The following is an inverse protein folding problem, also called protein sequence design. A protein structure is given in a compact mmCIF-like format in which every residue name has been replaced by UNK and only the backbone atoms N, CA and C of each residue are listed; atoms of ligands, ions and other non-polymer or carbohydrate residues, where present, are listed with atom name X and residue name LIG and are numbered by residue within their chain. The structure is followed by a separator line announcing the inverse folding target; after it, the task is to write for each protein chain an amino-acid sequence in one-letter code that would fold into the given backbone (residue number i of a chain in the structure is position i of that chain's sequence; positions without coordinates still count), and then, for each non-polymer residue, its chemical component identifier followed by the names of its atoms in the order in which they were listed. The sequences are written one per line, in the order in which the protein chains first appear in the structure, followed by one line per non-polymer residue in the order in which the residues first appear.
data_IF_279311352401
#
_entry.id   IF_279311352401
#
_cell.length_a   1.000
_cell.length_b   1.000
_cell.length_c   1.000
_cell.angle_alpha   90.00
_cell.angle_beta   90.00
_cell.angle_gamma   90.00
#
_symmetry.space_group_name_H-M   'P 1'
#
loop_
_entity.id
_entity.type
_entity.pdbx_description
1 polymer ?
#
# COMPACT_ATOMS: atom_id res chain seq x y z
N UNK A 1 0.34 -8.74 25.40
CA UNK A 1 -0.24 -9.44 24.37
C UNK A 1 -0.67 -8.45 22.80
N UNK A 2 -0.30 -7.48 22.51
CA UNK A 2 0.17 -6.74 21.38
C UNK A 2 1.17 -7.46 20.27
N UNK A 3 2.36 -7.45 21.24
CA UNK A 3 3.50 -7.61 20.31
C UNK A 3 3.16 -9.13 19.71
N UNK A 4 2.27 -10.10 20.18
CA UNK A 4 1.76 -11.56 19.43
C UNK A 4 1.33 -11.41 18.01
N UNK A 5 0.25 -10.20 18.42
CA UNK A 5 -0.94 -10.07 17.14
C UNK A 5 0.21 -9.36 15.79
N UNK A 6 1.13 -8.60 16.42
CA UNK A 6 2.33 -7.84 15.11
C UNK A 6 3.03 -8.61 14.67
N UNK A 7 3.68 -9.73 15.29
CA UNK A 7 4.40 -10.97 14.82
C UNK A 7 3.85 -11.53 13.81
N UNK A 8 2.38 -11.67 14.32
CA UNK A 8 1.17 -12.35 13.27
C UNK A 8 1.08 -12.18 12.05
N UNK A 9 0.58 -10.80 12.23
CA UNK A 9 0.37 -9.76 10.87
C UNK A 9 1.67 -9.75 10.01
N UNK A 10 2.94 -9.47 10.93
CA UNK A 10 4.18 -9.54 9.87
C UNK A 10 4.64 -10.44 9.26
N UNK A 11 4.45 -11.86 9.51
CA UNK A 11 4.44 -13.27 9.92
C UNK A 11 2.97 -13.58 8.24
N UNK A 12 2.22 -13.09 8.45
CA UNK A 12 1.17 -12.97 7.65
C UNK A 12 1.30 -12.25 5.80
N UNK A 13 2.02 -11.38 5.89
CA UNK A 13 2.24 -10.54 5.16
C UNK A 13 3.82 -10.90 4.40
N UNK A 14 4.43 -11.24 4.92
CA UNK A 14 5.75 -12.38 4.50
C UNK A 14 5.54 -13.49 3.59
N UNK A 15 4.39 -14.43 4.30
CA UNK A 15 3.70 -15.40 3.82
C UNK A 15 2.77 -15.37 2.27
N UNK A 16 2.12 -13.92 2.41
CA UNK A 16 2.03 -13.61 1.24
C UNK A 16 2.61 -12.94 0.03
N UNK A 17 3.60 -12.55 0.77
CA UNK A 17 4.68 -12.11 -0.09
C UNK A 17 5.47 -13.25 -0.98
N UNK A 18 5.81 -14.38 -0.15
CA UNK A 18 7.13 -15.56 -0.49
C UNK A 18 5.57 -16.82 -1.51
N UNK A 19 4.65 -15.45 -1.59
CA UNK A 19 3.83 -16.90 -2.81
C UNK A 19 4.04 -16.33 -4.09
N UNK A 20 4.84 -17.21 -5.29
CA UNK A 20 5.69 -16.85 -6.68
C UNK A 20 4.14 -16.49 -7.04
N UNK A 21 3.27 -15.75 -7.12
CA UNK A 21 1.78 -15.77 -8.05
C UNK A 21 2.32 -15.10 -9.46
N UNK A 22 3.10 -14.25 -9.41
CA UNK A 22 3.92 -13.77 -10.52
C UNK A 22 4.75 -14.70 -11.85
N UNK A 23 5.51 -15.36 -10.88
CA UNK A 23 6.53 -16.28 -11.61
C UNK A 23 5.95 -17.68 -12.07
N UNK A 24 4.36 -18.34 -11.17
CA UNK A 24 3.54 -19.24 -11.82
C UNK A 24 2.71 -18.70 -12.69
N UNK A 25 2.40 -17.48 -12.71
CA UNK A 25 1.49 -16.75 -14.21
C UNK A 25 2.51 -16.75 -15.44
N UNK A 26 3.67 -15.95 -15.16
CA UNK A 26 4.91 -15.71 -16.47
C UNK A 26 5.26 -17.02 -16.76
N UNK A 27 5.10 -18.53 -15.99
CA UNK A 27 5.29 -19.62 -16.45
C UNK A 27 4.40 -20.51 -17.30
N UNK A 28 2.80 -19.88 -17.04
CA UNK A 28 1.82 -20.50 -17.18
C UNK A 28 1.60 -19.94 -18.93
N UNK A 29 1.96 -18.48 -19.12
CA UNK A 29 1.72 -17.83 -20.64
C UNK A 29 3.21 -18.66 -21.37
N UNK A 30 4.23 -18.97 -20.63
CA UNK A 30 5.36 -19.28 -21.35
C UNK A 30 4.31 -20.49 -22.13
N UNK A 31 3.86 -21.34 -21.48
CA UNK A 31 3.24 -23.06 -21.93
C UNK A 31 2.59 -23.28 -22.22
N UNK A 32 1.72 -22.29 -22.37
CA UNK A 32 0.21 -21.62 -23.46
C UNK A 32 1.09 -21.07 -24.75
N UNK A 33 1.60 -20.25 -25.00
CA UNK A 33 2.38 -19.90 -25.72
C UNK A 33 3.20 -21.53 -26.66
N UNK A 34 3.57 -21.89 -25.94
CA UNK A 34 4.35 -23.30 -26.24
C UNK A 34 3.33 -24.32 -27.09
N UNK A 35 1.91 -24.74 -26.49
CA UNK A 35 1.23 -25.16 -26.91
C UNK A 35 0.50 -24.80 -28.44
N UNK A 36 -0.09 -23.47 -28.11
CA UNK A 36 -0.14 -22.52 -29.42
C UNK A 36 0.82 -22.84 -30.55
N UNK A 37 1.90 -22.66 -30.70
CA UNK A 37 3.07 -23.08 -31.63
C UNK A 37 3.30 -24.55 -31.75
N UNK A 38 3.21 -25.29 -30.84
CA UNK A 38 2.84 -26.94 -30.99
C UNK A 38 1.90 -27.03 -31.97
N UNK A 39 0.86 -26.87 -31.48
CA UNK A 39 -0.68 -26.97 -32.17
C UNK A 39 -0.85 -26.96 -33.58
N UNK A 40 0.03 -25.54 -33.80
CA UNK A 40 -0.31 -25.10 -35.35
C UNK A 40 0.93 -25.86 -36.09
N UNK A 41 2.34 -26.43 -35.41
CA UNK A 41 3.20 -27.36 -35.63
C UNK A 41 2.54 -28.38 -36.67
N UNK A 42 1.74 -28.99 -35.97
CA UNK A 42 1.46 -30.58 -36.07
C UNK A 42 0.37 -30.53 -36.38
N UNK A 43 -0.81 -29.43 -36.33
CA UNK A 43 -1.89 -29.71 -37.29
C UNK A 43 -2.24 -30.33 -38.62
N UNK A 44 -1.36 -30.83 -39.63
CA UNK A 44 -1.26 -31.99 -40.52
C UNK A 44 -0.98 -33.67 -39.89
N UNK A 45 -0.21 -33.44 -39.06
CA UNK A 45 -0.14 -35.04 -38.32
C UNK A 45 -1.28 -35.51 -37.10
N UNK A 46 -1.62 -36.11 -37.58
CA UNK A 46 -2.65 -37.24 -36.66
C UNK A 46 -2.18 -38.23 -35.78
N UNK A 47 -0.81 -38.22 -35.57
CA UNK A 47 -0.35 -39.05 -34.68
C UNK A 47 -0.29 -39.35 -33.57
N UNK A 48 -0.74 -40.52 -32.98
CA UNK A 48 -1.15 -40.40 -31.28
C UNK A 48 0.15 -40.24 -30.37
N UNK A 49 0.65 -40.00 -30.84
CA UNK A 49 1.87 -39.69 -29.67
C UNK A 49 1.91 -38.20 -29.45
N UNK A 50 2.09 -37.44 -30.52
CA UNK A 50 2.04 -36.05 -30.76
C UNK A 50 0.63 -35.32 -30.29
N UNK A 51 -0.74 -36.36 -30.21
CA UNK A 51 -1.85 -36.12 -29.27
C UNK A 51 -1.97 -36.11 -27.95
N UNK A 52 -1.00 -37.48 -27.65
CA UNK A 52 -0.84 -37.17 -26.35
C UNK A 52 0.10 -36.45 -25.68
N UNK A 53 1.34 -35.84 -26.38
CA UNK A 53 1.84 -34.64 -26.07
C UNK A 53 1.40 -33.43 -25.23
N UNK A 54 -0.06 -33.10 -26.62
CA UNK A 54 -0.17 -31.85 -26.91
C UNK A 54 -1.48 -31.91 -25.74
N UNK A 55 -1.82 -33.08 -25.26
CA UNK A 55 -3.03 -33.55 -23.92
C UNK A 55 -1.99 -33.13 -23.13
N UNK A 56 -0.82 -33.68 -22.14
CA UNK A 56 -0.07 -33.13 -21.20
C UNK A 56 0.29 -32.29 -21.19
N UNK A 57 0.63 -31.11 -22.34
CA UNK A 57 1.13 -30.03 -22.08
C UNK A 57 -0.33 -29.07 -21.66
N UNK A 58 -1.44 -29.49 -22.01
CA UNK A 58 -2.65 -28.93 -21.87
C UNK A 58 -3.29 -28.93 -20.37
N UNK A 59 -2.99 -30.18 -19.76
CA UNK A 59 -3.21 -30.86 -18.64
C UNK A 59 -2.38 -29.90 -17.78
N UNK A 60 -1.00 -29.72 -17.78
CA UNK A 60 0.13 -28.51 -17.17
C UNK A 60 -0.19 -27.38 -17.09
N UNK A 61 -0.42 -26.86 -18.23
CA UNK A 61 -0.95 -25.39 -18.64
C UNK A 61 -2.23 -25.41 -17.16
N UNK A 62 -3.36 -26.35 -17.70
CA UNK A 62 -4.40 -26.13 -16.34
C UNK A 62 -4.01 -26.17 -14.68
N UNK A 63 -3.52 -27.21 -15.33
CA UNK A 63 -2.46 -27.40 -13.22
C UNK A 63 -2.06 -25.61 -12.75
N UNK A 64 -1.03 -24.97 -13.50
CA UNK A 64 -0.42 -24.12 -13.45
C UNK A 64 -1.24 -23.06 -13.15
N UNK A 65 -3.05 -22.86 -13.63
CA UNK A 65 -3.78 -22.12 -13.98
C UNK A 65 -4.34 -22.27 -12.13
N UNK A 66 -4.91 -23.48 -11.74
CA UNK A 66 -5.43 -23.82 -10.43
C UNK A 66 -4.29 -23.43 -9.47
N UNK A 67 -3.02 -23.70 -9.78
CA UNK A 67 -1.63 -23.27 -8.27
C UNK A 67 -2.13 -21.54 -8.37
N UNK A 68 -2.18 -21.05 -9.77
CA UNK A 68 -2.27 -19.49 -10.19
C UNK A 68 -3.71 -18.72 -9.08
N UNK A 69 -4.77 -19.73 -8.96
CA UNK A 69 -6.15 -19.36 -8.50
C UNK A 69 -5.70 -19.40 -7.12
N UNK A 70 -5.19 -20.37 -6.50
CA UNK A 70 -5.16 -20.70 -5.47
C UNK A 70 -4.06 -19.64 -4.76
N UNK A 71 -3.53 -19.80 -5.39
CA UNK A 71 -2.21 -18.79 -4.66
C UNK A 71 -2.76 -17.49 -4.61
N UNK A 72 -3.64 -16.68 -5.47
CA UNK A 72 -4.44 -15.60 -5.30
C UNK A 72 -5.54 -15.57 -4.25
N UNK A 73 -6.21 -16.78 -4.20
CA UNK A 73 -7.19 -17.23 -2.47
C UNK A 73 -6.53 -16.85 -1.89
N UNK A 74 -5.47 -17.69 -1.29
CA UNK A 74 -4.57 -17.65 -0.20
C UNK A 74 -4.41 -16.33 0.13
N UNK A 75 -3.63 -15.40 -0.52
CA UNK A 75 -3.32 -13.80 -0.58
C UNK A 75 -4.39 -13.26 -0.22
N UNK A 76 -5.90 -13.52 -0.97
CA UNK A 76 -6.12 -12.61 -1.02
C UNK A 76 -7.54 -12.89 0.97
N UNK A 77 -7.68 -14.39 0.97
CA UNK A 77 -7.62 -14.92 2.52
C UNK A 77 -6.19 -14.71 3.58
N UNK A 78 -5.51 -14.57 2.96
CA UNK A 78 -4.64 -13.56 3.85
C UNK A 78 -5.07 -12.41 4.54
N UNK A 79 -5.16 -11.19 3.22
CA UNK A 79 -5.41 -10.01 3.48
C UNK A 79 -6.55 -10.02 4.24
N UNK A 80 -7.68 -10.75 4.05
CA UNK A 80 -9.26 -10.58 4.43
C UNK A 80 -9.26 -11.24 6.28
N UNK A 81 -8.28 -11.81 6.15
CA UNK A 81 -7.91 -12.19 7.71
C UNK A 81 -7.25 -11.44 8.32
N UNK A 82 -6.31 -10.97 8.00
CA UNK A 82 -5.14 -9.61 8.82
C UNK A 82 -6.64 -8.37 8.60
N UNK A 83 -7.58 -8.27 7.39
CA UNK A 83 -8.23 -6.95 7.89
C UNK A 83 -9.62 -7.50 9.18
N UNK A 84 -10.14 -8.82 9.16
CA UNK A 84 -10.49 -9.33 10.74
C UNK A 84 -10.29 -9.25 11.39
N UNK A 85 -8.73 -9.32 11.58
CA UNK A 85 -7.78 -9.06 12.71
C UNK A 85 -8.01 -7.81 13.33
N UNK A 86 -8.10 -6.96 12.41
CA UNK A 86 -8.13 -5.33 12.36
C UNK A 86 -9.59 -4.92 13.00
N UNK A 87 -10.49 -5.53 12.77
CA UNK A 87 -12.24 -5.99 12.72
C UNK A 87 -12.48 -6.33 14.13
N UNK A 88 -12.03 -7.50 14.66
CA UNK A 88 -12.13 -7.90 15.97
C UNK A 88 -11.24 -7.41 17.18
N UNK A 89 -10.54 -5.84 17.16
CA UNK A 89 -10.36 -5.63 18.57
C UNK A 89 -11.92 -4.48 19.17
N UNK A 90 -12.26 -5.12 20.53
CA UNK A 90 -14.01 -5.07 20.68
C UNK A 90 -13.85 -3.63 20.51
N UNK A 91 -14.86 -3.16 20.08
CA UNK A 91 -15.74 -1.55 19.60
C UNK A 91 -15.80 -1.31 21.42
N UNK A 92 -14.94 -1.21 22.48
CA UNK A 92 -15.84 -0.67 23.73
C UNK A 92 -16.44 0.72 23.22
N UNK A 93 -17.76 0.60 22.77
CA UNK A 93 -18.26 1.84 22.55
C UNK A 93 -19.13 2.51 23.73
N UNK A 94 -18.70 2.89 24.39
CA UNK A 94 -19.19 4.05 25.59
C UNK A 94 -20.69 5.15 24.85
N UNK A 95 -21.84 4.33 24.64
CA UNK A 95 -23.03 4.71 24.26
C UNK A 95 -23.28 5.65 26.18
N UNK A 96 -23.26 7.09 25.63
CA UNK A 96 -24.19 8.02 26.49
C UNK A 96 -24.63 9.36 25.66
N UNK A 97 -26.27 9.45 26.38
CA UNK A 97 -26.96 9.63 25.06
C UNK A 97 -27.42 11.38 25.32
N UNK A 98 -27.53 12.10 23.97
CA UNK A 98 -29.08 12.88 23.46
C UNK A 98 -29.04 14.12 23.99
N UNK A 99 -29.11 15.09 22.56
CA UNK A 99 -29.95 16.36 22.52
C UNK A 99 -29.42 17.71 22.22
N UNK A 100 -29.66 18.67 21.74
CA UNK A 100 -30.51 19.49 21.11
C UNK A 100 -29.88 20.52 20.12
N UNK A 101 -30.64 20.86 19.22
CA UNK A 101 -29.79 21.65 18.05
C UNK A 101 -30.65 23.51 18.24
N UNK A 102 -30.48 24.52 16.91
CA UNK A 102 -29.62 23.72 15.61
C UNK A 102 -29.36 26.16 15.95
N UNK A 103 -28.21 26.23 14.60
CA UNK A 103 -28.15 27.30 14.23
C UNK A 103 -26.72 27.69 13.06
N UNK A 104 -27.79 28.15 11.53
CA UNK A 104 -26.84 28.53 10.80
C UNK A 104 -27.24 29.72 10.58
N UNK A 105 -26.50 30.74 10.27
CA UNK A 105 -25.02 30.83 9.47
C UNK A 105 -23.76 31.86 9.60
N UNK A 106 -22.72 31.54 9.24
CA UNK A 106 -21.94 32.77 8.96
C UNK A 106 -20.38 32.56 8.61
N UNK A 107 -20.03 33.00 7.24
CA UNK A 107 -19.41 32.65 6.38
C UNK A 107 -17.91 33.33 7.25
N UNK A 108 -17.26 32.87 7.89
CA UNK A 108 -15.73 33.41 7.53
C UNK A 108 -14.74 31.98 7.41
N UNK A 109 -13.87 32.32 6.39
CA UNK A 109 -13.01 31.16 6.66
C UNK A 109 -11.48 31.13 6.76
N UNK A 110 -11.62 30.87 8.10
CA UNK A 110 -10.25 30.75 8.65
C UNK A 110 -10.13 29.20 8.24
N UNK A 111 -9.42 28.65 7.65
CA UNK A 111 -8.90 27.50 7.15
C UNK A 111 -7.95 26.70 8.10
N UNK A 112 -9.66 25.77 9.24
CA UNK A 112 -9.04 24.87 10.20
C UNK A 112 -8.27 23.42 9.56
N UNK A 113 -7.19 23.32 10.24
CA UNK A 113 -6.30 22.59 10.14
C UNK A 113 -6.94 21.22 10.46
N UNK A 114 -7.18 19.91 9.52
CA UNK A 114 -8.00 18.59 9.92
C UNK A 114 -7.25 17.75 11.04
N UNK A 115 -6.05 18.53 11.46
CA UNK A 115 -5.73 17.82 13.00
C UNK A 115 -6.62 17.56 13.82
N UNK A 116 -6.78 16.33 14.26
CA UNK A 116 -7.22 16.15 15.73
C UNK A 116 -7.52 17.02 16.72
N UNK A 117 -8.41 18.13 17.47
CA UNK A 117 -8.06 18.84 18.20
C UNK A 117 -7.39 18.20 19.53
N UNK A 118 -5.83 18.87 19.92
CA UNK A 118 -5.08 18.43 20.70
C UNK A 118 -3.89 17.14 20.54
N UNK A 119 -4.10 16.79 19.03
CA UNK A 119 -3.11 15.92 18.43
C UNK A 119 -1.19 16.47 18.85
N UNK A 120 -0.67 16.10 19.89
CA UNK A 120 1.11 16.27 19.90
C UNK A 120 1.52 15.13 19.20
N UNK A 121 2.36 15.27 18.44
CA UNK A 121 3.15 14.52 18.01
C UNK A 121 4.50 14.00 18.51
N UNK A 122 4.55 14.50 19.71
CA UNK A 122 5.96 14.73 20.62
C UNK A 122 6.57 13.14 21.19
N UNK A 123 5.21 12.97 21.70
CA UNK A 123 5.45 11.17 22.38
C UNK A 123 5.67 10.20 21.04
N UNK A 124 5.13 10.26 19.84
CA UNK A 124 5.56 9.50 19.08
C UNK A 124 6.95 9.50 18.25
N UNK A 125 7.78 10.40 18.51
CA UNK A 125 9.47 10.66 17.97
C UNK A 125 9.91 10.41 19.11
N UNK A 126 9.84 10.41 20.76
CA UNK A 126 10.63 9.96 21.55
C UNK A 126 11.05 8.41 21.35
N UNK A 127 9.78 7.13 20.97
CA UNK A 127 10.43 6.07 20.83
C UNK A 127 10.37 5.53 19.36
N UNK A 128 11.12 6.74 18.38
CA UNK A 128 11.77 6.47 17.28
C UNK A 128 13.23 6.40 16.67
N UNK A 129 13.61 5.61 16.40
CA UNK A 129 15.59 5.86 16.35
C UNK A 129 15.71 7.12 15.75
N UNK A 130 16.56 7.54 16.04
CA UNK A 130 16.79 8.63 15.29
C UNK A 130 17.71 8.41 14.22
N UNK A 131 17.19 9.39 13.08
CA UNK A 131 18.02 9.23 11.84
C UNK A 131 19.20 9.14 11.71
N UNK A 132 19.67 8.29 11.12
CA UNK A 132 21.04 8.42 10.89
C UNK A 132 21.47 8.42 9.35
N UNK A 133 21.40 9.76 8.95
CA UNK A 133 21.85 9.93 7.44
C UNK A 133 23.54 9.36 6.85
N UNK A 134 24.46 9.49 7.53
CA UNK A 134 25.48 9.32 7.39
C UNK A 134 25.79 7.57 7.35
N UNK A 135 24.88 6.87 8.33
CA UNK A 135 24.81 5.39 8.20
C UNK A 135 24.59 4.32 7.35
N UNK A 136 24.82 3.62 7.06
CA UNK A 136 24.26 1.91 6.31
C UNK A 136 23.51 1.50 7.48
N UNK A 137 22.52 1.31 7.05
CA UNK A 137 21.62 0.22 7.66
C UNK A 137 20.26 0.90 8.26
N UNK A 138 19.73 -0.30 8.95
CA UNK A 138 18.46 0.41 9.54
C UNK A 138 18.24 1.65 10.13
N UNK A 139 19.08 2.24 10.73
CA UNK A 139 18.80 3.70 11.38
C UNK A 139 18.89 4.74 10.07
N UNK A 140 19.48 4.20 9.19
CA UNK A 140 19.56 5.24 7.67
C UNK A 140 18.22 5.34 7.30
N UNK A 141 17.23 4.56 7.64
CA UNK A 141 16.06 4.53 7.00
C UNK A 141 15.02 5.51 7.73
N UNK A 142 14.37 6.34 6.97
CA UNK A 142 12.78 7.01 7.84
C UNK A 142 11.87 5.83 8.29
N UNK A 143 11.74 6.44 9.41
CA UNK A 143 10.44 5.54 10.20
C UNK A 143 9.36 6.23 10.33
N UNK A 144 8.47 5.79 10.55
CA UNK A 144 6.76 6.56 10.98
C UNK A 144 5.79 6.23 11.95
N UNK A 145 5.11 6.64 12.25
CA UNK A 145 3.91 5.52 12.79
C UNK A 145 2.91 6.97 11.91
N UNK A 146 1.70 5.82 11.65
CA UNK A 146 0.26 6.55 11.71
C UNK A 146 -0.80 6.23 12.81
N UNK A 147 -1.22 7.13 13.45
CA UNK A 147 -2.55 6.52 14.60
C UNK A 147 -3.98 6.41 13.47
N UNK A 148 -4.37 5.27 13.12
CA UNK A 148 -6.00 5.43 12.50
C UNK A 148 -6.78 6.15 13.53
N UNK A 149 -8.19 5.81 12.62
CA UNK A 149 -9.43 6.07 13.00
C UNK A 149 -9.84 5.65 14.79
N UNK A 150 -9.25 4.52 14.78
CA UNK A 150 -9.86 3.43 16.16
C UNK A 150 -8.63 3.53 17.18
N UNK A 151 -7.85 4.99 16.94
CA UNK A 151 -6.62 4.48 17.84
C UNK A 151 -5.56 3.46 17.99
N UNK A 152 -5.31 3.05 16.86
CA UNK A 152 -4.01 1.70 16.59
C UNK A 152 -3.32 2.95 15.85
N UNK A 153 -2.15 2.21 16.91
CA UNK A 153 -0.98 3.34 15.88
C UNK A 153 -0.12 1.88 15.63
N UNK A 154 0.57 2.25 14.24
CA UNK A 154 1.12 1.63 13.09
C UNK A 154 1.98 1.59 12.52
N UNK A 155 3.06 1.05 12.65
CA UNK A 155 4.79 1.35 12.15
C UNK A 155 4.91 1.24 10.66
N UNK A 156 5.30 2.51 10.12
CA UNK A 156 5.75 2.67 8.81
C UNK A 156 7.02 2.46 9.03
N UNK A 157 7.75 2.35 7.82
CA UNK A 157 9.12 2.22 7.37
C UNK A 157 9.08 2.18 5.84
N UNK A 158 10.58 2.96 5.67
CA UNK A 158 10.91 3.12 3.96
C UNK A 158 11.56 2.36 3.66
N UNK A 159 11.88 2.07 2.14
CA UNK A 159 12.71 0.75 1.77
C UNK A 159 11.90 0.11 0.24
N UNK A 160 12.97 -0.97 -0.08
CA UNK A 160 12.86 -1.41 -1.20
C UNK A 160 11.91 -3.08 -0.93
N UNK A 161 11.58 -3.23 0.13
CA UNK A 161 11.07 -4.61 0.45
C UNK A 161 9.85 -5.49 0.79
N UNK A 162 9.01 -4.64 0.55
CA UNK A 162 7.75 -4.58 0.71
C UNK A 162 6.78 -4.53 -0.88
N UNK A 163 5.48 -5.02 -0.98
CA UNK A 163 4.76 -5.02 -2.64
C UNK A 163 4.67 -3.07 -2.55
N UNK A 164 4.95 -2.62 -1.39
CA UNK A 164 4.48 -1.10 -2.04
C UNK A 164 4.91 -0.50 -3.18
N UNK A 165 6.19 -0.17 -2.77
CA UNK A 165 7.52 0.21 -3.76
C UNK A 165 7.12 -0.08 -4.69
N UNK A 166 6.59 -1.26 -5.55
CA UNK A 166 6.39 -1.52 -6.85
C UNK A 166 5.15 -0.88 -7.60
N UNK A 167 3.79 -0.87 -6.43
CA UNK A 167 2.75 -0.47 -6.33
C UNK A 167 2.70 0.84 -6.80
N UNK A 168 3.86 2.20 -6.10
CA UNK A 168 4.18 3.20 -6.15
C UNK A 168 4.46 3.63 -7.67
N UNK A 169 5.87 2.77 -8.26
CA UNK A 169 6.44 3.03 -9.44
C UNK A 169 5.50 2.79 -10.44
N UNK A 170 4.34 1.48 -10.77
CA UNK A 170 3.72 1.27 -11.29
C UNK A 170 2.51 2.66 -11.59
N UNK A 171 1.99 3.19 -9.91
CA UNK A 171 1.43 4.38 -10.19
C UNK A 171 2.22 5.87 -10.71
N UNK A 172 3.09 5.64 -10.70
CA UNK A 172 3.91 7.04 -11.18
C UNK A 172 3.50 6.68 -12.62
N UNK A 173 4.61 5.53 -13.19
CA UNK A 173 3.87 5.12 -14.49
C UNK A 173 2.78 5.88 -15.04
N UNK A 174 1.67 5.41 -14.89
CA UNK A 174 0.23 5.12 -15.27
C UNK A 174 -0.15 6.85 -14.65
N UNK A 175 0.70 7.63 -14.08
CA UNK A 175 0.44 9.03 -14.06
C UNK A 175 0.79 9.80 -14.88
N UNK A 176 2.05 9.07 -15.93
CA UNK A 176 2.69 9.91 -16.89
C UNK A 176 4.11 10.88 -16.28
N UNK A 177 4.01 10.76 -14.58
CA UNK A 177 5.19 11.25 -13.93
C UNK A 177 6.77 10.91 -15.06
N UNK A 178 7.04 9.27 -14.71
CA UNK A 178 8.36 8.78 -15.37
C UNK A 178 7.58 7.88 -16.39
N UNK A 179 9.24 7.56 -17.55
CA UNK A 179 8.51 6.37 -18.40
C UNK A 179 8.21 5.01 -18.18
N UNK A 180 7.48 4.08 -19.10
CA UNK A 180 7.08 2.70 -18.94
C UNK A 180 8.10 1.68 -18.39
N UNK A 181 9.19 1.93 -18.65
CA UNK A 181 10.69 1.33 -18.22
C UNK A 181 11.17 2.26 -17.50
N UNK A 182 10.71 3.29 -16.60
CA UNK A 182 11.22 4.40 -15.56
C UNK A 182 11.02 3.31 -14.56
N UNK A 183 12.41 4.32 -13.14
CA UNK A 183 12.20 3.76 -12.01
C UNK A 183 11.77 5.08 -11.14
N UNK A 184 11.06 5.36 -10.24
CA UNK A 184 11.12 6.40 -8.92
C UNK A 184 11.99 5.98 -8.17
N UNK A 185 12.89 6.91 -8.28
CA UNK A 185 14.04 6.83 -7.14
C UNK A 185 13.24 6.71 -5.31
N UNK A 186 12.24 7.67 -5.66
CA UNK A 186 11.19 8.24 -4.16
C UNK A 186 10.62 6.77 -3.79
N UNK A 187 10.35 5.69 -4.31
CA UNK A 187 9.05 4.87 -4.38
C UNK A 187 9.32 4.06 -3.39
N UNK A 188 10.33 4.01 -2.60
CA UNK A 188 10.42 3.47 -1.47
C UNK A 188 10.73 4.28 -0.07
N UNK A 189 9.85 5.72 -0.66
CA UNK A 189 9.72 6.66 0.92
C UNK A 189 8.27 6.34 1.37
N UNK A 190 7.90 6.70 2.39
CA UNK A 190 6.62 6.71 3.49
C UNK A 190 5.60 7.03 2.99
N UNK A 191 5.90 8.48 2.45
CA UNK A 191 4.63 9.40 2.63
C UNK A 191 4.04 8.56 0.91
N UNK A 192 4.66 8.35 0.32
CA UNK A 192 3.76 8.16 -1.24
C UNK A 192 3.79 6.51 -1.11
N UNK A 193 3.90 5.45 -0.36
CA UNK A 193 3.46 4.02 0.10
C UNK A 193 2.10 4.46 0.53
N UNK A 194 2.24 5.49 2.14
CA UNK A 194 1.53 5.37 2.39
C UNK A 194 -0.05 6.06 1.41
N UNK A 195 0.16 7.08 1.01
CA UNK A 195 -1.00 7.93 -0.23
C UNK A 195 -1.33 7.42 -0.94
N UNK A 196 -0.89 6.27 -1.69
CA UNK A 196 -1.23 4.95 -2.53
C UNK A 196 -1.70 3.76 -1.48
N UNK A 197 -1.98 3.76 -0.07
CA UNK A 197 -2.71 2.66 0.41
C UNK A 197 -3.80 4.01 1.19
N UNK A 198 -3.91 5.01 1.36
CA UNK A 198 -5.03 5.57 1.23
C UNK A 198 -5.74 5.78 0.15
N UNK A 199 -5.53 5.96 -1.35
CA UNK A 199 -6.12 5.78 -2.09
C UNK A 199 -6.46 4.22 -2.81
N UNK A 200 -6.14 3.24 -2.47
CA UNK A 200 -6.60 1.63 -2.06
C UNK A 200 -7.68 1.81 -1.42
N UNK A 201 -8.15 2.70 -0.03
CA UNK A 201 -9.06 2.62 0.36
C UNK A 201 -9.99 3.34 0.39
N UNK A 202 -9.92 4.45 -0.46
CA UNK A 202 -10.83 5.40 -0.93
C UNK A 202 -12.14 4.51 -2.21
N UNK A 203 -10.59 3.78 -2.86
CA UNK A 203 -11.32 3.13 -4.05
C UNK A 203 -12.16 1.95 -3.54
N UNK A 204 -12.57 1.61 -2.17
CA UNK A 204 -13.40 0.63 -1.65
C UNK A 204 -14.34 1.29 -1.23
N UNK A 205 -13.93 2.45 -0.40
CA UNK A 205 -15.45 3.39 0.58
C UNK A 205 -15.89 4.05 -0.12
N UNK A 206 -15.43 4.66 -0.76
CA UNK A 206 -15.72 5.55 -1.24
C UNK A 206 -15.68 6.86 -0.74
N UNK A 207 -15.32 7.23 -0.03
CA UNK A 207 -15.03 8.34 1.02
C UNK A 207 -13.17 8.57 1.24
N UNK A 208 -13.20 10.08 1.33
CA UNK A 208 -11.66 10.51 0.90
C UNK A 208 -11.19 10.52 2.42
N UNK A 209 -9.99 9.85 2.67
CA UNK A 209 -9.43 9.80 4.21
C UNK A 209 -8.88 11.21 4.37
N UNK A 210 -8.69 11.73 5.53
CA UNK A 210 -7.99 11.95 6.16
C UNK A 210 -7.17 11.82 7.72
N UNK A 211 -5.81 11.95 7.34
CA UNK A 211 -5.07 11.36 7.88
C UNK A 211 -3.94 12.02 8.06
N UNK A 212 -3.29 11.58 9.56
CA UNK A 212 -1.83 12.32 9.68
C UNK A 212 -0.86 11.18 10.24
N UNK A 213 0.23 11.07 9.64
CA UNK A 213 1.68 10.56 9.79
C UNK A 213 2.58 11.10 10.55
N UNK A 214 3.22 10.77 11.21
CA UNK A 214 4.59 10.84 12.20
C UNK A 214 5.89 10.49 10.84
N UNK A 215 7.14 11.06 10.62
CA UNK A 215 7.89 10.57 10.60
C UNK A 215 9.66 11.12 11.12
N UNK A 216 10.31 10.68 11.27
CA UNK A 216 12.11 10.80 12.26
C UNK A 216 12.82 11.09 11.15
N UNK A 217 12.31 11.36 9.73
CA UNK A 217 13.31 12.15 8.49
C UNK A 217 13.02 13.75 8.76
N UNK A 218 14.94 13.98 9.14
CA UNK A 218 14.67 15.33 10.09
C UNK A 218 14.71 16.66 9.21
N UNK A 219 14.69 16.57 7.75
CA UNK A 219 13.99 17.08 6.90
C UNK A 219 12.37 17.31 6.48
N UNK A 220 12.02 16.19 7.09
CA UNK A 220 10.38 15.79 6.23
C UNK A 220 10.73 15.16 5.33
N UNK A 221 9.72 15.64 4.51
CA UNK A 221 9.38 14.88 3.29
C UNK A 221 10.44 15.07 1.90
N UNK A 222 10.98 14.14 1.23
CA UNK A 222 12.18 14.71 0.59
C UNK A 222 11.44 15.56 -0.80
N UNK A 223 12.01 16.82 -1.18
CA UNK A 223 11.79 18.57 -1.98
C UNK A 223 12.08 17.79 -3.67
N UNK A 224 11.53 18.32 -4.45
CA UNK A 224 11.81 18.23 -6.15
C UNK A 224 10.42 18.02 -6.63
N UNK A 225 10.63 17.87 -7.65
CA UNK A 225 9.51 17.69 -9.27
C UNK A 225 9.06 16.07 -9.08
N UNK A 226 9.98 15.47 -8.84
CA UNK A 226 9.71 13.83 -8.64
C UNK A 226 10.08 12.99 -7.20
N UNK A 227 9.54 14.16 -6.41
CA UNK A 227 9.96 13.97 -4.77
C UNK A 227 8.69 13.82 -3.99
N UNK A 228 8.57 13.25 -2.74
CA UNK A 228 7.45 13.11 -2.52
C UNK A 228 6.80 14.42 -2.16
N UNK A 229 7.53 15.44 -2.00
CA UNK A 229 6.87 17.08 -1.88
C UNK A 229 6.05 17.22 -3.75
N UNK A 230 6.92 17.13 -4.55
CA UNK A 230 6.49 17.25 -5.73
C UNK A 230 5.15 16.30 -6.19
N UNK A 231 4.69 15.25 -5.24
CA UNK A 231 3.65 13.87 -5.99
C UNK A 231 2.78 13.05 -5.17
N UNK A 232 3.25 13.81 -3.90
CA UNK A 232 1.68 13.39 -2.66
C UNK A 232 0.44 13.99 -2.96
N UNK A 233 0.09 15.20 -3.99
CA UNK A 233 -1.02 15.33 -4.31
C UNK A 233 -1.50 14.25 -5.12
N UNK A 234 -0.96 13.70 -5.98
CA UNK A 234 -0.96 13.31 -6.97
C UNK A 234 -1.14 11.60 -6.78
N UNK A 235 -0.50 11.53 -5.60
CA UNK A 235 -0.75 9.70 -4.85
C UNK A 235 -2.01 9.82 -4.07
N UNK A 236 -2.15 10.57 -3.24
CA UNK A 236 -3.57 11.11 -2.80
C UNK A 236 -4.59 10.75 -3.25
N UNK A 237 -5.92 10.14 -2.61
CA UNK A 237 -7.14 10.02 -3.97
C UNK A 237 -7.78 11.36 -3.78
N UNK A 238 -8.69 11.84 -4.36
CA UNK A 238 -9.20 12.78 -4.75
C UNK A 238 -10.35 13.59 -3.18
N UNK A 239 -9.77 14.94 -2.85
CA UNK A 239 -10.34 14.99 -1.70
C UNK A 239 -9.81 14.24 -0.52
N UNK A 240 -8.79 13.59 -0.12
CA UNK A 240 -8.04 13.08 0.68
C UNK A 240 -7.24 13.89 1.18
N UNK A 241 -6.66 14.04 1.97
CA UNK A 241 -5.90 14.71 2.99
C UNK A 241 -4.68 14.14 4.26
N UNK A 242 -3.30 14.13 3.65
CA UNK A 242 -2.56 13.77 4.56
C UNK A 242 -1.79 14.73 4.97
N UNK A 243 -1.60 14.72 6.21
CA UNK A 243 -0.35 15.46 7.18
C UNK A 243 0.99 14.77 8.12
N UNK A 244 2.10 15.27 7.44
CA UNK A 244 3.26 15.15 7.68
C UNK A 244 3.69 15.46 8.74
N UNK A 245 3.90 14.90 10.41
CA UNK A 245 5.16 15.73 11.49
C UNK A 245 6.16 15.07 11.03
N UNK A 246 7.10 16.04 11.19
CA UNK A 246 8.54 15.43 11.64
C UNK A 246 9.35 16.47 12.44
N UNK A 247 10.83 15.90 13.32
CA UNK A 247 11.14 16.66 13.66
C UNK A 247 11.31 17.93 13.76
N UNK A 248 11.51 18.69 15.33
CA UNK A 248 11.32 20.09 15.26
C UNK A 248 10.35 20.77 15.16
N UNK A 249 8.99 20.19 15.41
CA UNK A 249 7.58 21.20 15.58
C UNK A 249 7.17 20.86 13.61
N UNK A 250 7.65 20.78 13.33
CA UNK A 250 7.39 21.04 11.56
C UNK A 250 6.14 19.95 11.06
N UNK A 251 5.61 20.41 10.07
CA UNK A 251 4.33 19.78 9.44
C UNK A 251 4.01 20.31 8.43
N UNK A 252 3.35 19.42 7.20
CA UNK A 252 2.83 19.95 6.55
C UNK A 252 1.73 19.21 5.88
N UNK A 253 0.64 19.23 5.24
CA UNK A 253 -0.60 18.75 4.71
C UNK A 253 -0.79 18.88 3.42
N UNK A 254 -0.77 17.22 2.90
CA UNK A 254 -1.36 17.34 1.46
C UNK A 254 -2.19 17.20 1.06
N UNK A 255 -2.88 17.51 -0.13
CA UNK A 255 -4.48 17.49 -0.91
C UNK A 255 -4.60 16.70 -1.69
N UNK A 256 -5.22 15.19 -1.93
CA UNK A 256 -5.40 15.03 -3.50
C UNK A 256 -5.85 15.86 -4.45
N UNK A 257 -5.48 15.71 -6.04
CA UNK A 257 -6.41 16.46 -6.99
C UNK A 257 -7.60 16.21 -7.46
N UNK A 258 -8.83 16.93 -7.67
CA UNK A 258 -9.82 16.41 -7.93
C UNK A 258 -9.87 15.93 -8.91
N UNK A 259 -9.43 16.07 -10.09
CA UNK A 259 -10.10 15.57 -11.11
C UNK A 259 -8.72 14.40 -11.66
N UNK A 260 -7.98 13.48 -10.75
CA UNK A 260 -7.83 12.55 -11.09
C UNK A 260 -7.81 11.15 -11.54
#
# INVERSE_FOLDING_TARGET
MSGALDRLNDNLINAANAVPAEQVAAAKQRVDALIAVFDQATQPSRHPDVVAALARMRHASAALGRAQGRAREIVTALAAYGDKLYLHRPIRRTLAPASAPPGTPSSASVRESSERPGFDPRPDFDDMPVFDRDGTGPASKTHGRWTDANGVTHKLLSGWHDGYHVAVNQFAIRLGVIPAHGRLERAGDIELKFALGMRGRWQRTGTAPRETIIINHPDGPCQGKLSCDGLLHRYLPPGGELTVHWPGGNKRTYRGDQDQ
#
